data_IF_334262285588
#
_entry.id   IF_334262285588
#
_cell.length_a   1.000
_cell.length_b   1.000
_cell.length_c   1.000
_cell.angle_alpha   90.00
_cell.angle_beta   90.00
_cell.angle_gamma   90.00
#
_symmetry.space_group_name_H-M   'P 1'
#
loop_
_entity.id
_entity.type
_entity.pdbx_description
1 polymer ?
#
# COMPACT_ATOMS: atom_id res chain seq x y z
N UNK A 1 -21.75 -4.92 -0.75
CA UNK A 1 -22.39 -5.08 -1.89
C UNK A 1 -21.07 -5.16 -3.35
N UNK A 2 -20.90 -6.10 -4.15
CA UNK A 2 -19.78 -6.08 -5.48
C UNK A 2 -20.30 -6.15 -6.19
N UNK A 3 -19.62 -4.82 -7.59
CA UNK A 3 -20.18 -4.71 -8.67
C UNK A 3 -18.96 -5.15 -9.70
N UNK A 4 -19.43 -5.94 -10.81
CA UNK A 4 -18.70 -5.90 -11.58
C UNK A 4 -18.57 -5.16 -12.14
N UNK A 5 -17.08 -5.34 -12.75
CA UNK A 5 -15.99 -4.20 -13.64
C UNK A 5 -15.28 -5.27 -14.26
N UNK A 6 -15.28 -4.68 -15.90
CA UNK A 6 -14.56 -5.26 -16.91
C UNK A 6 -13.34 -4.35 -16.82
N UNK A 7 -11.82 -5.03 -16.92
CA UNK A 7 -10.82 -3.95 -16.72
C UNK A 7 -9.83 -5.00 -17.49
N UNK A 8 -8.73 -4.02 -17.96
CA UNK A 8 -7.81 -4.95 -18.96
C UNK A 8 -6.31 -4.68 -18.31
N UNK A 9 -5.86 -5.54 -17.68
CA UNK A 9 -4.24 -6.20 -17.30
C UNK A 9 -3.49 -6.64 -18.31
N UNK A 10 -2.21 -6.40 -18.08
CA UNK A 10 -0.99 -7.00 -19.05
C UNK A 10 -1.34 -8.76 -18.73
N UNK A 11 -1.00 -8.86 -19.58
CA UNK A 11 -0.98 -10.69 -19.44
C UNK A 11 -0.20 -11.00 -18.78
N UNK A 12 1.25 -10.77 -18.57
CA UNK A 12 1.89 -11.42 -17.64
C UNK A 12 0.84 -10.97 -15.50
N UNK A 13 0.39 -9.85 -15.71
CA UNK A 13 -0.19 -9.69 -14.57
C UNK A 13 -1.32 -10.36 -14.40
N UNK A 14 -2.23 -11.10 -15.47
CA UNK A 14 -2.97 -12.20 -15.58
C UNK A 14 -2.57 -13.18 -14.88
N UNK A 15 -1.60 -13.88 -15.90
CA UNK A 15 -1.20 -14.85 -15.69
C UNK A 15 -0.27 -14.71 -13.89
N UNK A 16 0.45 -13.97 -13.08
CA UNK A 16 0.97 -13.83 -11.82
C UNK A 16 -0.38 -13.84 -10.86
N UNK A 17 -1.61 -13.39 -10.96
CA UNK A 17 -2.83 -13.16 -10.12
C UNK A 17 -3.25 -14.66 -10.60
N UNK A 18 -3.24 -15.73 -10.80
CA UNK A 18 -3.86 -16.89 -11.70
C UNK A 18 -2.84 -18.27 -11.22
N UNK A 19 -1.65 -17.80 -11.21
CA UNK A 19 -0.82 -18.40 -10.29
C UNK A 19 -0.83 -18.41 -8.69
N UNK A 20 -1.18 -16.98 -8.46
CA UNK A 20 -1.37 -16.48 -6.86
C UNK A 20 -2.65 -17.36 -6.41
N UNK A 21 -3.99 -17.80 -7.29
CA UNK A 21 -5.12 -18.70 -6.67
C UNK A 21 -4.83 -20.02 -6.92
N UNK A 22 -3.96 -20.50 -8.08
CA UNK A 22 -3.67 -21.81 -8.22
C UNK A 22 -3.11 -22.25 -6.49
N UNK A 23 -2.04 -21.39 -6.36
CA UNK A 23 -1.29 -21.68 -4.82
C UNK A 23 -1.94 -21.29 -3.64
N UNK A 24 -3.39 -21.08 -3.83
CA UNK A 24 -4.07 -20.63 -2.04
C UNK A 24 -3.95 -19.82 -1.74
N UNK A 25 -2.65 -18.49 -2.13
CA UNK A 25 -2.73 -17.41 -1.78
C UNK A 25 -3.44 -16.34 -1.73
N UNK A 26 -4.36 -16.56 -2.45
CA UNK A 26 -5.87 -15.85 -2.37
C UNK A 26 -6.69 -17.10 -2.51
N UNK A 27 -8.06 -16.12 -2.32
CA UNK A 27 -9.02 -17.41 -2.60
C UNK A 27 -10.25 -17.18 -4.07
N UNK A 28 -9.63 -16.07 -4.82
CA UNK A 28 -10.10 -16.13 -5.97
C UNK A 28 -9.82 -14.68 -7.17
N UNK A 29 -9.91 -14.53 -8.08
CA UNK A 29 -9.30 -13.31 -8.59
C UNK A 29 -9.56 -11.90 -8.06
N UNK A 30 -10.86 -12.08 -8.35
CA UNK A 30 -11.75 -11.10 -7.55
C UNK A 30 -11.30 -10.21 -6.35
N UNK A 31 -11.00 -11.56 -5.44
CA UNK A 31 -10.51 -11.67 -3.66
C UNK A 31 -9.23 -10.76 -3.93
N UNK A 32 -8.48 -11.29 -4.72
CA UNK A 32 -7.09 -10.91 -5.13
C UNK A 32 -7.03 -9.26 -5.15
N UNK A 33 -7.57 -8.65 -6.66
CA UNK A 33 -7.78 -7.50 -7.18
C UNK A 33 -8.11 -6.80 -5.85
N UNK A 34 -9.37 -7.00 -5.05
CA UNK A 34 -9.92 -6.41 -3.98
C UNK A 34 -9.00 -6.06 -2.94
N UNK A 35 -8.28 -7.11 -2.48
CA UNK A 35 -7.07 -6.79 -1.28
C UNK A 35 -6.43 -6.08 -1.86
N UNK A 36 -5.66 -5.95 -3.17
CA UNK A 36 -4.71 -4.96 -3.82
C UNK A 36 -4.92 -3.74 -4.07
N UNK A 37 -6.66 -3.56 -4.23
CA UNK A 37 -7.11 -1.92 -4.19
C UNK A 37 -7.30 -1.50 -3.35
N UNK A 38 -7.23 -2.33 -1.63
CA UNK A 38 -7.56 -2.09 -0.68
C UNK A 38 -6.35 -1.15 0.11
N UNK A 39 -5.25 -2.21 -0.50
CA UNK A 39 -3.93 -1.77 0.53
C UNK A 39 -2.99 -0.16 -1.00
N UNK A 40 -3.44 0.05 -1.91
CA UNK A 40 -3.51 0.72 -2.56
C UNK A 40 -4.00 2.37 -2.14
N UNK A 41 -5.38 1.81 -1.58
CA UNK A 41 -6.30 3.11 -1.24
C UNK A 41 -5.60 3.54 0.57
N UNK A 42 -4.76 2.46 1.14
CA UNK A 42 -4.79 2.70 2.43
C UNK A 42 -3.32 3.52 2.88
N UNK A 43 -2.60 2.78 1.64
CA UNK A 43 -1.09 3.58 1.71
C UNK A 43 -0.86 5.00 0.84
N UNK A 44 -2.10 5.29 -0.55
CA UNK A 44 -2.71 6.61 -0.36
C UNK A 44 -3.34 7.73 0.32
N UNK A 45 -4.40 6.82 1.85
CA UNK A 45 -4.51 7.73 2.74
C UNK A 45 -3.56 8.12 3.57
N UNK A 46 -2.16 7.00 3.80
CA UNK A 46 -1.28 7.27 4.44
C UNK A 46 -0.02 8.17 4.12
N UNK A 47 -0.20 8.22 3.16
CA UNK A 47 1.07 9.30 1.81
C UNK A 47 -0.05 10.86 1.99
N UNK A 48 -0.98 10.65 2.43
CA UNK A 48 -1.74 11.74 2.32
C UNK A 48 -2.25 12.58 3.67
N UNK A 49 -2.23 11.93 4.81
CA UNK A 49 -1.95 11.99 5.84
C UNK A 49 -0.83 12.57 6.33
N UNK A 50 0.68 12.09 5.77
CA UNK A 50 1.76 12.51 6.46
C UNK A 50 2.10 13.74 5.23
N UNK A 51 1.58 14.13 4.16
CA UNK A 51 1.58 16.00 3.31
C UNK A 51 0.90 16.39 4.15
N UNK A 52 -0.41 16.11 4.83
CA UNK A 52 -0.87 17.00 5.85
C UNK A 52 -0.26 17.46 6.93
N UNK A 53 0.15 16.36 7.83
CA UNK A 53 1.14 16.81 8.79
C UNK A 53 2.45 17.81 8.54
N UNK A 54 2.85 17.20 7.18
CA UNK A 54 4.30 18.08 7.00
C UNK A 54 3.85 19.69 6.90
N UNK A 55 2.39 19.72 6.34
CA UNK A 55 1.88 21.36 5.93
C UNK A 55 1.77 21.89 7.43
N UNK A 56 1.00 21.73 7.74
CA UNK A 56 0.64 21.99 9.51
C UNK A 56 1.94 21.97 10.52
N UNK A 57 2.27 21.07 10.70
CA UNK A 57 4.07 21.34 11.68
C UNK A 57 5.47 21.60 11.00
N UNK A 58 5.27 21.49 9.63
CA UNK A 58 6.69 21.18 8.50
C UNK A 58 7.20 20.43 8.93
N UNK A 59 8.11 20.25 7.46
CA UNK A 59 8.83 19.27 7.28
C UNK A 59 10.01 18.47 8.77
N UNK A 60 9.96 17.07 9.06
CA UNK A 60 10.71 16.78 10.16
C UNK A 60 12.57 17.26 10.17
N UNK A 61 12.72 17.82 10.76
CA UNK A 61 14.09 18.48 10.59
C UNK A 61 15.02 17.48 10.93
N UNK A 62 16.38 17.59 10.44
CA UNK A 62 17.41 16.65 10.85
C UNK A 62 17.71 16.49 12.49
N UNK A 63 17.24 17.56 13.30
CA UNK A 63 17.98 17.19 15.00
C UNK A 63 16.92 16.18 15.61
N UNK A 64 15.58 16.25 14.75
CA UNK A 64 14.39 15.44 15.16
C UNK A 64 14.59 14.47 15.01
N UNK A 65 14.98 13.64 13.48
CA UNK A 65 15.25 12.50 13.41
C UNK A 65 16.70 11.87 13.83
N UNK A 66 17.97 12.82 14.29
CA UNK A 66 18.83 12.42 15.25
C UNK A 66 18.33 12.02 16.27
N UNK A 67 17.48 12.66 16.93
CA UNK A 67 17.11 12.46 18.36
C UNK A 67 16.22 11.02 18.43
N UNK A 68 15.49 10.83 17.47
CA UNK A 68 14.86 9.70 16.93
C UNK A 68 15.76 8.33 16.68
N UNK A 69 16.78 8.41 16.37
CA UNK A 69 17.68 7.44 15.90
C UNK A 69 18.32 7.10 17.18
N UNK A 70 18.86 8.09 17.95
CA UNK A 70 19.80 8.00 19.67
C UNK A 70 18.21 7.10 20.14
N UNK A 71 17.09 7.48 20.24
CA UNK A 71 15.88 6.76 21.52
C UNK A 71 15.66 5.21 20.59
N UNK A 72 15.74 4.91 19.52
CA UNK A 72 15.50 3.68 18.45
C UNK A 72 16.92 2.85 19.01
N UNK A 73 17.80 3.73 19.39
CA UNK A 73 19.36 2.42 19.55
C UNK A 73 19.70 2.77 18.14
N UNK A 74 19.48 3.10 17.00
CA UNK A 74 20.39 2.88 15.76
C UNK A 74 21.41 3.67 15.68
N UNK A 75 21.94 4.71 16.92
CA UNK A 75 22.84 5.32 16.97
C UNK A 75 23.51 5.60 17.88
#
# INVERSE_FOLDING_TARGET
MTQKIAVSLPDAQVASIRRAVAQGRAPSVSGYISTAVARAEQEESLTALLDDLDRELGEVSARDLAWADKALGLS
#
